data_IF_724976724202
#
_entry.id   IF_724976724202
#
_cell.length_a   1.000
_cell.length_b   1.000
_cell.length_c   1.000
_cell.angle_alpha   90.00
_cell.angle_beta   90.00
_cell.angle_gamma   90.00
#
_symmetry.space_group_name_H-M   'P 1'
#
loop_
_entity.id
_entity.type
_entity.pdbx_description
1 polymer ?
#
# COMPACT_ATOMS: atom_id res chain seq x y z
N UNK A 1 25.34 19.45 -69.45
CA UNK A 1 26.14 18.62 -68.22
C UNK A 1 26.19 19.30 -66.78
N UNK A 2 24.85 18.26 -66.40
CA UNK A 2 24.34 18.16 -64.98
C UNK A 2 25.21 17.05 -63.99
N UNK A 3 25.50 17.47 -63.41
CA UNK A 3 25.83 16.40 -61.95
C UNK A 3 25.06 16.54 -61.04
N UNK A 4 24.30 15.77 -60.66
CA UNK A 4 23.70 15.45 -59.25
C UNK A 4 24.26 15.03 -58.56
N UNK A 5 24.58 15.06 -57.29
CA UNK A 5 25.25 15.03 -55.90
C UNK A 5 23.93 14.41 -55.03
N UNK A 6 24.25 12.99 -55.08
CA UNK A 6 23.35 12.26 -54.29
C UNK A 6 23.58 12.16 -52.47
N UNK A 7 22.73 13.47 -51.35
CA UNK A 7 23.38 13.22 -50.55
C UNK A 7 22.47 12.11 -49.63
N UNK A 8 23.55 11.41 -48.71
CA UNK A 8 23.08 9.96 -48.15
C UNK A 8 22.51 10.86 -46.53
N UNK A 9 21.53 10.94 -46.47
CA UNK A 9 20.88 11.02 -44.72
C UNK A 9 21.07 10.11 -43.86
N UNK A 10 22.14 10.13 -42.89
CA UNK A 10 22.51 8.56 -42.06
C UNK A 10 21.62 9.21 -40.99
N UNK A 11 20.27 8.83 -40.77
CA UNK A 11 18.95 9.08 -39.59
C UNK A 11 20.00 7.67 -38.54
N UNK A 12 20.43 8.42 -37.40
CA UNK A 12 20.66 7.61 -36.31
C UNK A 12 19.64 8.01 -35.44
N UNK A 13 18.76 6.47 -35.10
CA UNK A 13 17.85 6.44 -34.18
C UNK A 13 18.31 5.88 -33.03
N UNK A 14 18.53 7.05 -32.14
CA UNK A 14 18.52 6.42 -30.99
C UNK A 14 17.66 6.01 -30.33
N UNK A 15 17.88 4.50 -29.45
CA UNK A 15 17.29 3.95 -28.99
C UNK A 15 17.28 3.77 -27.58
N UNK A 16 16.27 4.48 -26.79
CA UNK A 16 16.17 4.15 -25.36
C UNK A 16 15.89 3.86 -25.15
N UNK A 17 16.72 2.51 -24.35
CA UNK A 17 16.40 1.19 -23.85
C UNK A 17 15.80 1.60 -22.40
N UNK A 18 14.60 1.71 -21.85
CA UNK A 18 13.81 1.78 -21.59
C UNK A 18 14.52 0.51 -20.20
N UNK A 19 15.19 0.87 -18.89
CA UNK A 19 15.40 -0.53 -18.30
C UNK A 19 14.45 -0.58 -17.12
N UNK A 20 13.61 -1.50 -17.51
CA UNK A 20 12.54 -2.14 -16.95
C UNK A 20 13.07 -2.41 -15.36
N UNK A 21 12.93 -1.37 -14.61
CA UNK A 21 13.70 -1.72 -13.12
C UNK A 21 12.67 -2.98 -12.73
N UNK A 22 13.31 -4.43 -12.63
CA UNK A 22 12.47 -5.25 -11.71
C UNK A 22 12.09 -5.14 -10.85
N UNK A 23 10.98 -5.14 -9.98
CA UNK A 23 10.74 -4.70 -8.30
C UNK A 23 11.57 -5.65 -8.07
N UNK A 24 12.50 -4.62 -6.31
CA UNK A 24 13.29 -5.47 -5.59
C UNK A 24 12.70 -6.72 -4.99
N UNK A 25 12.82 -7.96 -5.27
CA UNK A 25 12.26 -8.77 -4.34
C UNK A 25 11.92 -7.69 -2.68
N UNK A 26 10.53 -8.57 -2.37
CA UNK A 26 10.31 -7.97 -0.96
C UNK A 26 11.06 -8.91 -0.11
N UNK A 27 11.99 -7.80 0.67
CA UNK A 27 12.62 -8.47 1.54
C UNK A 27 11.77 -9.34 2.74
N UNK A 28 12.39 -10.68 2.83
CA UNK A 28 11.25 -11.92 2.84
C UNK A 28 11.12 -11.61 4.19
N UNK A 29 9.55 -11.45 4.66
CA UNK A 29 9.19 -11.59 6.65
C UNK A 29 10.18 -12.33 7.10
N UNK A 30 10.80 -11.80 7.88
CA UNK A 30 11.64 -12.46 8.96
C UNK A 30 10.86 -12.77 9.94
N UNK A 31 10.26 -13.76 10.19
CA UNK A 31 9.39 -14.40 10.84
C UNK A 31 9.05 -14.41 12.12
N UNK A 32 10.34 -15.03 12.39
CA UNK A 32 11.21 -15.00 14.15
C UNK A 32 11.50 -13.49 14.29
N UNK A 33 11.18 -12.39 13.83
CA UNK A 33 11.26 -11.23 14.63
C UNK A 33 9.44 -10.55 14.69
N UNK A 34 8.62 -11.79 14.60
CA UNK A 34 6.90 -11.07 14.99
C UNK A 34 6.82 -11.81 16.13
N UNK A 35 5.84 -11.54 17.53
CA UNK A 35 4.89 -11.99 18.33
C UNK A 35 4.11 -11.20 18.20
N UNK A 36 3.61 -10.19 17.71
CA UNK A 36 2.00 -10.18 17.65
C UNK A 36 1.75 -10.15 16.40
N UNK A 37 0.29 -9.74 16.02
CA UNK A 37 -0.19 -9.04 14.90
C UNK A 37 -1.58 -8.69 15.20
N UNK A 38 -1.85 -7.25 14.47
CA UNK A 38 -3.12 -6.46 14.63
C UNK A 38 -3.66 -6.52 13.62
N UNK A 39 -4.90 -6.97 13.70
CA UNK A 39 -5.85 -7.13 12.55
C UNK A 39 -7.21 -6.31 12.78
N UNK A 40 -7.55 -5.63 11.67
CA UNK A 40 -8.42 -5.02 11.56
C UNK A 40 -9.32 -5.42 9.74
N UNK A 41 -10.60 -5.22 10.45
CA UNK A 41 -11.62 -6.22 9.38
C UNK A 41 -12.74 -4.94 9.14
N UNK A 42 -12.69 -4.58 8.00
CA UNK A 42 -13.44 -3.40 7.54
C UNK A 42 -14.46 -4.56 6.13
N UNK A 43 -15.62 -3.80 6.11
CA UNK A 43 -16.55 -4.17 5.09
C UNK A 43 -16.72 -3.29 4.40
N UNK A 44 -16.52 -3.13 2.92
CA UNK A 44 -16.86 -1.98 1.66
C UNK A 44 -18.54 -2.52 1.77
N UNK A 45 -18.80 -1.13 1.62
CA UNK A 45 -20.05 -0.85 1.40
C UNK A 45 -20.53 -0.95 0.07
N UNK A 46 -22.02 -1.79 -0.14
CA UNK A 46 -22.91 -1.94 -1.46
C UNK A 46 -22.26 -1.66 -2.46
N UNK A 47 -21.91 -2.38 -3.40
CA UNK A 47 -21.03 -1.49 -4.81
C UNK A 47 -19.76 -0.85 -4.56
N UNK A 48 -19.60 -0.89 -3.34
CA UNK A 48 -17.97 -0.38 -3.39
C UNK A 48 -16.77 -1.16 -3.24
N UNK A 49 -17.15 -2.07 -3.54
CA UNK A 49 -15.35 -3.30 -3.11
C UNK A 49 -14.60 -2.73 -4.11
N UNK A 50 -14.91 -2.92 -5.73
CA UNK A 50 -13.62 -2.70 -6.29
C UNK A 50 -12.92 -0.95 -6.25
N UNK A 51 -13.90 -0.36 -5.68
CA UNK A 51 -13.42 1.23 -5.34
C UNK A 51 -12.39 1.20 -4.05
N UNK A 52 -13.14 0.16 -2.91
CA UNK A 52 -12.45 0.84 -1.74
C UNK A 52 -11.03 -0.24 -2.10
N UNK A 53 -10.90 -1.53 -2.59
CA UNK A 53 -9.95 -2.34 -3.07
C UNK A 53 -8.44 -1.03 -3.90
N UNK A 54 -9.05 -0.32 -5.00
CA UNK A 54 -8.59 0.57 -5.38
C UNK A 54 -7.98 2.18 -4.42
N UNK A 55 -8.58 2.08 -3.65
CA UNK A 55 -8.45 3.01 -2.45
C UNK A 55 -7.27 2.59 -1.70
N UNK A 56 -7.22 1.08 -1.07
CA UNK A 56 -6.37 0.66 -0.46
C UNK A 56 -4.86 0.76 -1.43
N UNK A 57 -5.37 -0.03 -2.47
CA UNK A 57 -3.64 0.01 -3.06
C UNK A 57 -3.18 1.34 -3.31
N UNK A 58 -4.00 2.59 -3.17
CA UNK A 58 -3.83 3.59 -4.35
C UNK A 58 -3.25 5.00 -3.20
N UNK A 59 -3.83 4.37 -1.87
CA UNK A 59 -3.71 5.18 -0.96
C UNK A 59 -3.24 4.61 0.55
N UNK A 60 -3.43 3.19 0.93
CA UNK A 60 -3.24 3.00 2.07
C UNK A 60 -2.48 2.56 1.94
N UNK A 61 -1.55 1.28 0.98
CA UNK A 61 -0.43 1.19 0.93
C UNK A 61 0.36 1.92 0.65
N UNK A 62 0.83 3.27 -0.23
CA UNK A 62 1.86 3.51 0.28
C UNK A 62 2.14 4.13 1.52
N UNK A 63 1.28 5.00 2.53
CA UNK A 63 1.39 4.75 3.72
C UNK A 63 2.05 3.63 4.65
N UNK A 64 1.42 3.07 4.13
CA UNK A 64 1.72 1.53 4.94
C UNK A 64 3.75 1.40 4.33
N UNK A 65 3.92 1.20 3.45
CA UNK A 65 5.31 1.35 3.38
C UNK A 65 6.12 2.04 3.60
N UNK A 66 5.58 3.91 3.81
CA UNK A 66 6.37 4.42 4.27
C UNK A 66 6.70 4.40 5.92
N UNK A 67 5.17 3.59 6.63
CA UNK A 67 5.37 3.62 7.76
C UNK A 67 6.41 2.71 8.10
N UNK A 68 6.28 1.44 7.39
CA UNK A 68 7.26 0.26 7.76
C UNK A 68 8.56 0.42 7.25
N UNK A 69 8.57 1.73 6.54
CA UNK A 69 10.35 2.30 6.05
C UNK A 69 11.07 2.67 7.59
N UNK A 70 10.11 3.34 7.85
CA UNK A 70 10.00 4.02 9.38
C UNK A 70 10.63 3.16 10.30
N UNK A 71 10.15 1.90 10.49
CA UNK A 71 10.27 0.90 11.53
C UNK A 71 9.10 0.70 12.32
N UNK A 72 7.64 1.39 11.97
CA UNK A 72 6.07 1.01 12.69
C UNK A 72 6.02 -0.12 12.67
N UNK A 73 5.91 -0.91 11.52
CA UNK A 73 5.57 -2.91 12.26
C UNK A 73 6.84 -3.29 10.59
N UNK A 74 6.83 -5.04 11.43
CA UNK A 74 7.81 -5.46 10.18
C UNK A 74 6.72 -5.95 8.92
N UNK A 75 5.46 -6.45 8.56
CA UNK A 75 4.57 -6.07 7.31
C UNK A 75 3.51 -6.13 7.77
N UNK A 76 3.08 -5.62 6.19
CA UNK A 76 1.29 -5.83 6.17
C UNK A 76 0.97 -6.64 4.79
N UNK A 77 0.19 -6.99 5.46
CA UNK A 77 -1.04 -7.94 4.45
C UNK A 77 -2.28 -7.47 4.22
N UNK A 78 -2.82 -7.48 2.99
CA UNK A 78 -4.39 -6.82 3.11
C UNK A 78 -4.95 -8.59 2.16
N UNK A 79 -5.90 -8.58 2.93
CA UNK A 79 -6.55 -9.96 2.10
C UNK A 79 -8.03 -9.58 1.43
N UNK A 80 -8.61 -9.91 0.75
CA UNK A 80 -9.61 -9.49 -0.17
C UNK A 80 -10.72 -10.05 -0.53
N UNK A 81 -12.06 -10.68 0.38
CA UNK A 81 -12.48 -11.66 -0.04
C UNK A 81 -14.28 -10.93 -0.38
N UNK A 82 -14.80 -10.82 -1.69
CA UNK A 82 -16.16 -10.56 -2.33
C UNK A 82 -17.49 -11.65 -1.92
N UNK A 83 -16.92 -11.99 -0.60
CA UNK A 83 -18.01 -13.49 -0.27
C UNK A 83 -19.26 -12.12 1.10
N UNK A 84 -20.28 -12.78 0.24
CA UNK A 84 -21.27 -11.41 1.16
C UNK A 84 -21.29 -12.78 2.47
N UNK A 85 -21.46 -13.93 2.61
CA UNK A 85 -21.37 -14.81 4.10
C UNK A 85 -20.49 -14.37 5.30
N UNK A 86 -19.39 -13.65 4.38
CA UNK A 86 -18.04 -13.24 6.02
C UNK A 86 -18.85 -11.84 6.30
N UNK A 87 -18.65 -11.24 7.54
CA UNK A 87 -18.93 -10.04 8.17
C UNK A 87 -18.24 -9.15 7.67
N UNK A 88 -16.54 -9.40 6.85
CA UNK A 88 -15.91 -8.57 6.36
C UNK A 88 -15.35 -8.42 4.95
N UNK A 89 -15.41 -7.63 4.06
CA UNK A 89 -14.71 -7.79 2.65
C UNK A 89 -13.18 -7.90 2.37
N UNK A 90 -12.72 -6.54 4.05
CA UNK A 90 -11.34 -6.69 3.45
C UNK A 90 -10.42 -6.75 5.12
N UNK A 91 -9.54 -7.51 4.89
CA UNK A 91 -8.78 -7.96 6.15
C UNK A 91 -7.31 -7.55 5.99
N UNK A 92 -6.50 -6.41 7.01
CA UNK A 92 -5.27 -5.94 7.16
C UNK A 92 -4.73 -6.27 8.37
N UNK A 93 -3.93 -7.25 8.08
CA UNK A 93 -3.09 -7.79 9.47
C UNK A 93 -1.35 -7.11 9.02
N UNK A 94 -0.78 -6.31 10.07
CA UNK A 94 0.15 -5.75 10.50
C UNK A 94 1.03 -6.98 11.40
N UNK A 95 1.71 -7.14 11.32
CA UNK A 95 3.08 -8.06 11.88
C UNK A 95 4.00 -7.28 12.53
N UNK A 96 3.85 -7.05 14.25
CA UNK A 96 4.68 -6.58 14.77
C UNK A 96 5.48 -7.03 15.61
N UNK A 97 6.68 -6.72 16.19
CA UNK A 97 7.71 -7.61 16.84
C UNK A 97 7.25 -7.50 18.26
N UNK A 98 6.61 -6.55 18.79
CA UNK A 98 5.72 -6.17 20.84
C UNK A 98 5.01 -5.50 20.36
N UNK A 99 5.01 -5.03 21.72
CA UNK A 99 4.06 -4.12 22.05
C UNK A 99 4.31 -2.63 22.19
N UNK A 100 5.24 -1.95 21.71
CA UNK A 100 5.97 -0.33 21.71
C UNK A 100 5.59 -0.32 19.76
N UNK A 101 5.70 -1.44 18.94
CA UNK A 101 5.09 -1.39 17.96
C UNK A 101 3.66 -1.48 18.20
N UNK A 102 3.07 -2.18 18.71
CA UNK A 102 1.35 -1.87 18.67
C UNK A 102 1.08 -0.59 18.99
N UNK A 103 1.41 -0.03 20.21
CA UNK A 103 1.01 1.11 20.88
C UNK A 103 1.35 2.14 20.10
N UNK A 104 2.51 2.32 19.38
CA UNK A 104 2.62 3.06 18.13
C UNK A 104 2.18 3.42 16.81
N UNK A 105 1.75 2.18 16.23
CA UNK A 105 1.39 1.53 15.18
C UNK A 105 0.18 3.01 14.46
N UNK A 106 -0.76 3.70 15.17
CA UNK A 106 -1.75 4.35 14.60
C UNK A 106 -0.85 5.63 14.50
N UNK A 107 0.24 5.96 15.50
CA UNK A 107 0.45 6.87 15.29
C UNK A 107 1.60 7.19 14.27
N UNK A 108 2.25 6.26 14.20
CA UNK A 108 3.45 6.21 12.81
C UNK A 108 2.24 6.20 11.57
N UNK A 109 1.08 5.49 11.53
CA UNK A 109 0.49 5.34 10.10
C UNK A 109 -0.21 7.16 9.91
N UNK A 110 -0.55 7.52 10.76
CA UNK A 110 -0.40 8.91 10.71
C UNK A 110 0.67 9.96 10.22
N UNK A 111 2.05 9.78 10.82
CA UNK A 111 3.02 10.37 10.83
C UNK A 111 3.72 10.21 9.22
N UNK A 112 2.96 8.66 8.71
CA UNK A 112 3.72 8.75 7.75
C UNK A 112 2.86 9.20 6.08
N UNK A 113 1.49 9.47 6.53
CA UNK A 113 0.31 9.74 6.02
C UNK A 113 1.04 11.43 5.60
N UNK A 114 1.43 12.04 7.13
CA UNK A 114 1.56 13.78 7.11
C UNK A 114 2.79 13.57 6.15
N UNK A 115 3.50 12.72 6.19
CA UNK A 115 4.77 12.75 5.01
C UNK A 115 4.68 12.76 3.61
N UNK A 116 3.86 11.88 3.23
CA UNK A 116 3.19 11.78 1.50
C UNK A 116 2.39 12.71 0.79
N UNK A 117 1.29 13.52 2.30
CA UNK A 117 0.52 14.32 1.59
C UNK A 117 -0.10 14.87 3.06
N UNK A 118 1.68 16.65 2.45
CA UNK A 118 1.84 17.65 4.11
C UNK A 118 0.44 18.58 3.99
N UNK A 119 -0.21 18.51 3.05
CA UNK A 119 -1.85 19.51 3.46
C UNK A 119 -2.87 18.59 4.04
N UNK A 120 -3.07 18.99 5.31
CA UNK A 120 -3.93 18.81 6.54
C UNK A 120 -5.45 18.51 5.55
N UNK A 121 -5.78 19.30 4.89
CA UNK A 121 -7.09 19.43 4.45
C UNK A 121 -7.48 18.39 3.32
N UNK A 122 -6.52 18.11 2.57
CA UNK A 122 -6.26 16.98 1.59
C UNK A 122 -6.25 15.37 2.63
N UNK A 123 -5.48 15.51 3.44
CA UNK A 123 -5.71 14.52 3.91
C UNK A 123 -6.54 13.90 4.67
N UNK A 124 -7.62 14.73 5.38
CA UNK A 124 -8.98 14.87 6.32
C UNK A 124 -9.96 15.05 4.95
N UNK A 125 -9.67 15.20 3.41
CA UNK A 125 -11.38 14.63 2.50
C UNK A 125 -10.67 13.44 2.18
N UNK A 126 -9.31 12.73 2.56
CA UNK A 126 -9.30 11.59 1.66
C UNK A 126 -9.83 10.41 3.07
N UNK A 127 -9.68 10.60 4.61
CA UNK A 127 -10.48 9.96 5.51
C UNK A 127 -11.55 10.16 5.49
N UNK A 128 -12.63 11.08 4.94
CA UNK A 128 -14.07 11.34 4.65
C UNK A 128 -14.20 10.66 3.49
N UNK A 129 -13.46 10.62 2.00
CA UNK A 129 -13.86 9.35 1.25
C UNK A 129 -13.63 8.41 1.53
N UNK A 130 -12.84 7.83 2.40
CA UNK A 130 -12.46 6.31 2.61
C UNK A 130 -13.55 5.89 3.47
N UNK A 131 -14.22 7.03 4.29
CA UNK A 131 -15.51 6.45 5.37
C UNK A 131 -16.66 6.45 4.33
N UNK A 132 -17.05 6.77 3.28
CA UNK A 132 -17.89 6.68 2.44
C UNK A 132 -17.80 5.70 1.69
N UNK A 133 -16.57 4.82 1.44
CA UNK A 133 -16.39 3.49 0.73
C UNK A 133 -16.86 2.08 1.53
N UNK A 134 -16.70 1.86 2.89
CA UNK A 134 -16.61 1.17 3.76
C UNK A 134 -16.85 1.46 5.30
N UNK A 135 -17.46 0.51 6.11
CA UNK A 135 -17.58 0.45 7.55
C UNK A 135 -16.80 -0.48 8.24
N UNK A 136 -16.10 0.41 9.36
CA UNK A 136 -15.07 -0.75 10.11
C UNK A 136 -16.43 -1.89 11.02
N UNK A 137 -15.75 -3.18 10.62
CA UNK A 137 -16.73 -3.94 11.60
C UNK A 137 -16.00 -4.69 12.83
N UNK A 138 -14.49 -4.38 12.74
CA UNK A 138 -13.96 -4.67 14.32
C UNK A 138 -12.13 -4.65 13.59
N UNK A 139 -11.67 -4.61 15.33
CA UNK A 139 -10.21 -5.33 15.18
C UNK A 139 -10.23 -5.91 16.26
N UNK A 140 -8.66 -6.75 16.25
CA UNK A 140 -8.59 -7.83 17.36
C UNK A 140 -6.92 -7.61 17.19
N UNK A 141 -5.92 -8.24 18.18
CA UNK A 141 -4.33 -8.23 18.49
C UNK A 141 -4.69 -9.95 18.65
N UNK A 142 -3.70 -10.65 18.03
CA UNK A 142 -3.54 -12.22 18.62
C UNK A 142 -1.76 -12.00 18.53
N UNK A 143 -1.38 -13.00 18.96
CA UNK A 143 -0.33 -13.39 20.10
C UNK A 143 0.03 -14.19 18.51
N UNK A 144 1.50 -14.09 18.14
CA UNK A 144 2.01 -15.59 17.18
C UNK A 144 2.36 -16.76 17.64
N UNK A 145 1.76 -17.90 17.50
CA UNK A 145 2.29 -18.75 18.14
C UNK A 145 2.92 -19.62 17.12
N UNK A 146 4.15 -20.30 17.75
CA UNK A 146 5.57 -20.40 16.90
C UNK A 146 5.91 -22.39 17.24
#
# INVERSE_FOLDING_TARGET
MTRSVLGVLCMLTLGCAAASRSPAPAAGIDATKTTLAQIYFWRARPGMFAEYSRYIRDVAEPIDREAQRAGAFVAVTTYAANDTTLPWTHMRVFLLRDSSQLLGLGAALSAAGARLEPDSLRRKQQGEYSATLRDRVGATVTQIVR
#
